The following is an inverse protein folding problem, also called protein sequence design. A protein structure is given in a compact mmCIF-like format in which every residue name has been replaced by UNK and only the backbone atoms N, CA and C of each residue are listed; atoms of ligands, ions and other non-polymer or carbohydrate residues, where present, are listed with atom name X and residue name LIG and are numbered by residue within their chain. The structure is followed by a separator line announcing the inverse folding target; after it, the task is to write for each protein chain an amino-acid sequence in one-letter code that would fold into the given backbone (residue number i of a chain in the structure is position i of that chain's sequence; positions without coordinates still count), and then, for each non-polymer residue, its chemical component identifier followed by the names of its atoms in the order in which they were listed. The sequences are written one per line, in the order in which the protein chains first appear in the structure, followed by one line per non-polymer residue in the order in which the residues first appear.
data_IF_163711275019
#
_entry.id   IF_163711275019
#
_cell.length_a   1.000
_cell.length_b   1.000
_cell.length_c   1.000
_cell.angle_alpha   90.00
_cell.angle_beta   90.00
_cell.angle_gamma   90.00
#
_symmetry.space_group_name_H-M   'P 1'
#
loop_
_entity.id
_entity.type
_entity.pdbx_description
1 polymer ?
#
# COMPACT_ATOMS: atom_id res chain seq x y z
N UNK A 1 -1.69 6.16 6.98
CA UNK A 1 -0.11 5.73 6.38
C UNK A 1 0.44 6.57 7.86
N UNK A 2 1.47 6.10 8.07
CA UNK A 2 2.39 6.31 9.13
C UNK A 2 3.05 7.85 9.18
N UNK A 3 3.78 7.95 9.94
CA UNK A 3 4.65 9.54 10.49
C UNK A 3 5.83 9.36 9.45
N UNK A 4 6.15 7.56 9.47
CA UNK A 4 7.89 7.56 8.80
C UNK A 4 7.13 7.01 7.09
N UNK A 5 6.11 6.78 6.51
CA UNK A 5 5.40 6.46 5.63
C UNK A 5 4.86 8.52 4.70
N UNK A 6 4.88 9.01 5.68
CA UNK A 6 4.25 10.51 5.15
C UNK A 6 4.62 11.77 6.12
N UNK A 7 5.93 11.51 6.61
CA UNK A 7 6.98 12.51 6.92
C UNK A 7 7.27 13.86 6.70
N UNK A 8 6.73 14.25 5.49
CA UNK A 8 7.41 15.19 4.31
C UNK A 8 5.79 15.31 3.89
N UNK A 9 5.62 16.51 3.02
CA UNK A 9 4.61 16.95 2.15
C UNK A 9 5.13 16.59 0.83
N UNK A 10 6.36 16.28 0.36
CA UNK A 10 6.52 15.75 -0.67
C UNK A 10 6.39 14.05 -0.82
N UNK A 11 6.76 13.45 0.29
CA UNK A 11 6.04 11.66 0.11
C UNK A 11 4.38 11.87 0.40
N UNK A 12 4.01 12.57 1.22
CA UNK A 12 2.27 12.53 1.00
C UNK A 12 2.00 13.06 -0.17
N UNK A 13 2.47 14.00 -1.00
CA UNK A 13 1.93 14.29 -2.45
C UNK A 13 2.05 13.86 -3.27
N UNK A 14 3.19 12.58 -3.15
CA UNK A 14 3.54 11.32 -4.22
C UNK A 14 2.29 10.34 -3.70
N UNK A 15 1.89 10.09 -2.67
CA UNK A 15 0.69 9.18 -2.37
C UNK A 15 -0.70 9.72 -2.52
N UNK A 16 -0.64 11.45 -2.51
CA UNK A 16 -1.88 11.20 -3.27
C UNK A 16 -2.30 12.04 -4.30
N UNK A 17 -0.98 11.45 -5.33
CA UNK A 17 -1.36 11.74 -6.65
C UNK A 17 -1.75 10.03 -7.31
N UNK A 18 -0.98 8.55 -6.48
CA UNK A 18 -1.40 7.32 -6.76
C UNK A 18 -2.45 7.25 -6.46
N UNK A 19 -3.13 7.65 -5.09
CA UNK A 19 -4.38 7.53 -4.53
C UNK A 19 -5.44 8.05 -5.36
N UNK A 20 -5.40 9.28 -6.16
CA UNK A 20 -6.35 9.88 -6.47
C UNK A 20 -6.54 8.93 -8.21
N UNK A 21 -6.21 8.32 -8.66
CA UNK A 21 -5.94 7.54 -9.91
C UNK A 21 -7.11 6.34 -9.42
N UNK A 22 -6.65 5.69 -8.24
CA UNK A 22 -7.40 4.38 -7.87
C UNK A 22 -9.04 5.19 -7.85
N UNK A 23 -9.47 4.09 -8.55
CA UNK A 23 -10.92 4.22 -8.51
C UNK A 23 -11.53 3.17 -7.44
N UNK A 24 -10.98 1.59 -7.53
CA UNK A 24 -11.38 0.84 -6.54
C UNK A 24 -10.11 0.14 -6.20
N UNK A 25 -10.46 -0.24 -4.96
CA UNK A 25 -9.76 -1.65 -4.59
C UNK A 25 -10.33 -2.33 -4.14
N UNK A 26 -10.13 -4.21 -4.39
CA UNK A 26 -10.84 -4.99 -3.89
C UNK A 26 -10.17 -6.00 -3.35
N UNK A 27 -10.29 -6.67 -2.18
CA UNK A 27 -9.28 -7.14 -1.47
C UNK A 27 -9.51 -8.77 -1.46
N UNK A 28 -8.67 -9.48 -2.24
CA UNK A 28 -9.62 -10.66 -2.52
C UNK A 28 -8.83 -11.67 -1.59
N UNK A 29 -7.69 -11.35 -0.54
CA UNK A 29 -7.13 -12.27 0.40
C UNK A 29 -6.37 -11.25 0.84
N UNK A 30 -6.28 -11.89 2.46
CA UNK A 30 -5.21 -11.08 3.15
C UNK A 30 -4.47 -12.64 4.16
N UNK A 31 -3.16 -12.64 4.10
CA UNK A 31 -2.30 -13.36 4.74
C UNK A 31 -1.17 -13.14 6.04
N UNK A 32 -1.21 -13.66 6.90
CA UNK A 32 -0.22 -13.19 7.93
C UNK A 32 1.26 -13.62 6.87
N UNK A 33 2.16 -12.76 7.02
CA UNK A 33 3.17 -12.59 6.28
C UNK A 33 4.37 -12.35 7.06
N UNK A 34 5.81 -12.95 7.21
CA UNK A 34 7.34 -12.56 8.13
C UNK A 34 6.48 -12.06 9.85
N UNK A 35 5.92 -13.79 9.78
CA UNK A 35 5.06 -13.41 11.63
C UNK A 35 6.41 -13.53 12.65
N UNK A 36 7.75 -13.72 12.16
CA UNK A 36 9.12 -14.12 12.59
C UNK A 36 9.25 -12.41 13.26
N UNK A 37 9.03 -11.57 12.66
CA UNK A 37 9.14 -10.24 12.50
C UNK A 37 8.13 -9.38 13.33
N UNK A 38 6.73 -10.04 13.39
CA UNK A 38 6.13 -9.30 14.24
C UNK A 38 6.17 -9.05 15.87
N UNK A 39 5.51 -7.89 15.79
CA UNK A 39 5.73 -7.52 17.81
C UNK A 39 4.18 -6.72 18.08
N UNK A 40 3.69 -6.28 19.15
CA UNK A 40 2.68 -5.86 19.81
C UNK A 40 2.34 -4.50 18.74
N UNK A 41 2.99 -3.99 18.02
CA UNK A 41 3.15 -2.33 17.54
C UNK A 41 3.61 -2.26 16.26
N UNK A 42 3.67 -3.91 15.22
CA UNK A 42 4.03 -4.08 14.08
C UNK A 42 3.90 -5.48 13.42
N UNK A 43 3.08 -5.13 12.75
CA UNK A 43 2.68 -6.82 11.82
C UNK A 43 2.66 -6.38 10.11
N UNK A 44 3.34 -7.64 9.39
CA UNK A 44 3.08 -7.53 8.07
C UNK A 44 2.19 -8.31 7.70
N UNK A 45 1.18 -8.26 6.51
CA UNK A 45 0.55 -9.14 6.19
C UNK A 45 0.51 -8.79 3.98
N UNK A 46 0.76 -10.20 3.58
CA UNK A 46 0.46 -10.47 2.38
C UNK A 46 -1.23 -10.21 1.69
N UNK A 47 -1.47 -9.22 1.00
CA UNK A 47 -2.46 -8.99 0.77
C UNK A 47 -2.37 -9.29 -1.17
N UNK A 48 -3.48 -10.42 -1.55
CA UNK A 48 -3.73 -9.79 -2.57
C UNK A 48 -5.08 -9.69 -3.03
N UNK A 49 -5.23 -8.51 -3.97
CA UNK A 49 -5.85 -7.50 -4.39
C UNK A 49 -5.85 -7.50 -5.74
N UNK A 50 -7.19 -6.46 -6.35
CA UNK A 50 -7.04 -6.00 -7.41
C UNK A 50 -7.59 -4.52 -6.99
N UNK A 51 -6.79 -3.92 -8.39
CA UNK A 51 -6.59 -2.50 -8.34
C UNK A 51 -7.25 -2.02 -9.75
N UNK A 52 -8.91 -1.30 -9.82
CA UNK A 52 -8.79 -0.79 -11.06
C UNK A 52 -8.65 1.15 -10.50
N UNK A 53 -7.75 1.56 -11.63
CA UNK A 53 -6.99 2.52 -11.94
C UNK A 53 -7.94 3.09 -13.07
N UNK A 54 -7.56 4.63 -12.86
CA UNK A 54 -8.01 5.60 -14.17
C UNK A 54 -7.08 4.95 -15.72
N UNK A 55 -7.76 5.01 -16.45
CA UNK A 55 -6.93 4.76 -17.98
C UNK A 55 -6.06 6.08 -18.00
N UNK A 56 -5.97 6.99 -17.46
CA UNK A 56 -5.15 8.25 -17.79
C UNK A 56 -4.06 8.36 -17.18
N UNK A 57 -3.84 7.13 -15.98
CA UNK A 57 -2.76 6.79 -15.50
C UNK A 57 -1.39 5.65 -16.10
N UNK A 58 -2.09 5.52 -17.20
CA UNK A 58 -1.08 4.62 -18.52
C UNK A 58 -0.52 5.21 -18.89
N UNK A 59 -0.12 6.50 -18.96
CA UNK A 59 1.08 7.26 -19.25
C UNK A 59 1.70 7.99 -18.09
N UNK A 60 1.15 7.96 -16.76
CA UNK A 60 2.25 7.90 -15.67
C UNK A 60 3.65 7.35 -15.60
N UNK A 61 5.33 8.52 -15.00
CA UNK A 61 5.89 8.01 -15.51
C UNK A 61 6.19 6.35 -15.08
N UNK A 62 5.57 5.57 -14.12
CA UNK A 62 5.37 4.84 -13.73
C UNK A 62 3.91 4.16 -14.18
N UNK A 63 3.73 3.16 -15.48
CA UNK A 63 2.53 2.91 -15.21
C UNK A 63 1.53 2.86 -14.60
N UNK A 64 -0.12 2.78 -14.33
CA UNK A 64 -0.74 2.42 -13.12
C UNK A 64 -0.12 2.98 -11.86
N UNK A 65 1.03 3.85 -11.79
CA UNK A 65 1.76 3.32 -10.98
C UNK A 65 2.19 2.39 -10.24
N UNK A 66 2.23 1.05 -11.14
CA UNK A 66 2.54 -0.28 -10.68
C UNK A 66 1.36 -0.33 -10.26
N UNK A 67 0.45 -0.25 -10.10
CA UNK A 67 -0.89 -0.47 -9.82
C UNK A 67 -1.52 -2.06 -10.91
N UNK A 68 -1.37 -1.92 -12.07
CA UNK A 68 -1.68 -2.88 -13.42
C UNK A 68 -2.32 -3.82 -13.37
N UNK A 69 -1.58 -4.71 -12.76
CA UNK A 69 -1.48 -6.60 -12.66
C UNK A 69 -1.97 -6.68 -11.81
N UNK A 70 -3.72 -6.57 -12.18
CA UNK A 70 -4.39 -7.68 -11.78
C UNK A 70 -4.47 -9.53 -11.73
N UNK A 71 -4.48 -9.85 -10.35
CA UNK A 71 -4.41 -9.85 -8.97
C UNK A 71 -2.38 -9.10 -8.55
N UNK A 72 -3.22 -8.14 -7.56
CA UNK A 72 -1.69 -7.80 -7.22
C UNK A 72 -1.97 -8.41 -6.06
N UNK A 73 -0.02 -8.22 -5.54
CA UNK A 73 0.31 -9.11 -4.72
C UNK A 73 1.08 -7.60 -3.61
N UNK A 74 0.49 -7.39 -2.45
CA UNK A 74 1.17 -6.25 -1.87
C UNK A 74 1.68 -6.67 -0.53
N UNK A 75 2.83 -6.57 0.29
CA UNK A 75 3.22 -6.62 1.41
C UNK A 75 3.22 -5.36 2.42
N UNK A 76 2.14 -5.22 3.05
CA UNK A 76 1.61 -4.63 3.55
C UNK A 76 2.30 -4.48 5.33
N UNK A 77 3.53 -3.58 5.64
CA UNK A 77 3.39 -3.23 7.10
C UNK A 77 2.13 -2.65 7.66
N UNK A 78 1.72 -2.57 8.69
CA UNK A 78 1.13 -1.98 9.64
C UNK A 78 1.72 -1.55 10.95
N UNK A 79 1.52 -0.61 11.24
CA UNK A 79 2.60 0.07 12.72
C UNK A 79 1.49 0.86 13.68
N UNK A 80 1.26 0.42 14.86
CA UNK A 80 0.67 1.28 15.57
C UNK A 80 0.99 2.05 16.47
N UNK A 81 0.52 3.76 15.69
CA UNK A 81 0.84 5.48 15.87
C UNK A 81 -0.52 5.72 16.66
N UNK A 82 0.17 5.93 17.97
CA UNK A 82 -1.13 7.25 17.99
C UNK A 82 -2.11 6.55 18.42
N UNK A 83 -2.32 5.29 19.00
CA UNK A 83 -3.22 4.35 19.51
C UNK A 83 -4.02 3.89 18.20
N UNK A 84 -3.99 4.09 17.04
CA UNK A 84 -4.55 3.59 15.55
C UNK A 84 -3.33 2.52 14.67
N UNK A 85 -3.64 1.33 13.87
CA UNK A 85 -2.72 0.83 13.05
C UNK A 85 -2.97 1.86 11.75
N UNK A 86 -1.76 1.66 11.58
CA UNK A 86 -1.55 2.73 10.05
C UNK A 86 -0.71 2.25 9.06
N UNK A 87 -0.57 1.96 7.70
CA UNK A 87 -0.14 1.15 6.80
C UNK A 87 1.83 2.55 7.42
N UNK A 88 2.52 1.68 7.16
CA UNK A 88 3.44 1.55 7.28
C UNK A 88 4.74 1.55 5.92
N UNK A 89 4.18 0.70 5.45
CA UNK A 89 4.83 0.19 3.97
C UNK A 89 3.85 -0.72 2.58
N UNK A 90 3.98 -0.51 1.59
CA UNK A 90 3.32 -0.96 0.47
C UNK A 90 4.20 -1.55 -0.16
N UNK A 91 5.09 -2.61 0.32
CA UNK A 91 5.82 -3.42 -0.54
C UNK A 91 5.33 -4.38 -1.73
N UNK A 92 6.03 -4.42 -3.27
CA UNK A 92 5.39 -5.55 -4.54
C UNK A 92 6.29 -6.85 -4.21
N UNK A 93 7.01 -6.97 -2.80
CA UNK A 93 7.91 -8.17 -2.55
C UNK A 93 7.70 -8.47 -0.53
N UNK A 94 8.02 -9.21 -0.28
CA UNK A 94 8.74 -9.56 1.30
C UNK A 94 10.29 -8.62 1.76
#
# INVERSE_FOLDING_TARGET
MSKQMTGDDSAKQIWGVQFNVIKSINILKVEPSMQENWSDSSHTYKITLEAYVSSDAANAPIPYYGWGDNPNIRWVELVKEDGLWKINNLATGP
#
